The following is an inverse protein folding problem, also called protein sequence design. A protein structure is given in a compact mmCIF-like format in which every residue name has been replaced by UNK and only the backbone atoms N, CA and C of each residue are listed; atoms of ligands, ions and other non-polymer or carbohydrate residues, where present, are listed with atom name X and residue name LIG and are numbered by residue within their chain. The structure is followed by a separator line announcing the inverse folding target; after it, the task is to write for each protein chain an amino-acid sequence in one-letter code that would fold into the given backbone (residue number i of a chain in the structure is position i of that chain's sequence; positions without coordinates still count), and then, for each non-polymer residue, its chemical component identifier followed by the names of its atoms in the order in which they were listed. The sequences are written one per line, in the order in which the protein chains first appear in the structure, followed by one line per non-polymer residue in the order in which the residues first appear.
data_IF_953915606785
#
_entry.id   IF_953915606785
#
_cell.length_a   1.000
_cell.length_b   1.000
_cell.length_c   1.000
_cell.angle_alpha   90.00
_cell.angle_beta   90.00
_cell.angle_gamma   90.00
#
_symmetry.space_group_name_H-M   'P 1'
#
loop_
_entity.id
_entity.type
_entity.pdbx_description
1 polymer ?
#
# COMPACT_ATOMS: atom_id res chain seq x y z
N UNK A 1 -19.95 12.46 3.35
CA UNK A 1 -18.45 11.91 3.24
C UNK A 1 -17.61 11.65 5.14
N UNK A 2 -18.04 10.71 5.56
CA UNK A 2 -17.12 10.89 6.72
C UNK A 2 -15.41 10.31 6.06
N UNK A 3 -14.77 11.38 7.46
CA UNK A 3 -13.40 10.66 6.57
C UNK A 3 -12.79 9.77 6.96
N UNK A 4 -12.08 8.84 6.57
CA UNK A 4 -11.43 7.73 7.53
C UNK A 4 -10.82 7.97 8.98
N UNK A 5 -11.17 7.33 9.39
CA UNK A 5 -11.21 7.92 10.67
C UNK A 5 -10.18 8.30 11.98
N UNK A 6 -9.11 8.05 10.50
CA UNK A 6 -7.89 9.34 11.67
C UNK A 6 -7.20 9.12 10.29
N UNK A 7 -6.66 10.34 10.09
CA UNK A 7 -6.29 10.50 8.67
C UNK A 7 -4.59 10.06 8.89
N UNK A 8 -4.28 9.12 8.33
CA UNK A 8 -3.15 8.14 8.30
C UNK A 8 -2.17 9.27 8.04
N UNK A 9 -1.02 9.80 8.23
CA UNK A 9 0.06 10.10 7.78
C UNK A 9 1.29 9.64 8.16
N UNK A 10 2.27 8.96 7.61
CA UNK A 10 3.65 8.60 8.20
C UNK A 10 4.74 8.80 7.20
N UNK A 11 6.01 9.21 7.80
CA UNK A 11 7.29 9.35 7.02
C UNK A 11 7.85 8.30 7.78
N UNK A 12 8.97 7.46 6.58
CA UNK A 12 9.56 6.12 6.33
C UNK A 12 11.22 7.03 6.03
N UNK A 13 11.97 7.07 7.20
CA UNK A 13 13.61 7.43 6.97
C UNK A 13 14.48 6.25 7.09
N UNK A 14 14.02 5.32 8.00
CA UNK A 14 14.77 3.66 7.97
C UNK A 14 14.18 2.32 7.90
N UNK A 15 14.41 1.18 7.91
CA UNK A 15 13.65 0.12 7.43
C UNK A 15 13.00 -0.24 8.51
N UNK A 16 12.90 0.35 9.47
CA UNK A 16 12.16 0.18 10.68
C UNK A 16 10.76 1.29 10.54
N UNK A 17 10.59 2.01 10.07
CA UNK A 17 9.87 2.97 9.64
C UNK A 17 9.26 2.10 8.63
N UNK A 18 9.62 1.99 7.32
CA UNK A 18 9.28 1.48 6.18
C UNK A 18 8.53 -0.05 6.47
N UNK A 19 8.53 -0.82 7.75
CA UNK A 19 8.02 -2.04 7.95
C UNK A 19 6.29 -1.62 8.78
N UNK A 20 6.43 -0.19 9.56
CA UNK A 20 5.09 0.12 9.85
C UNK A 20 4.31 0.57 8.40
N UNK A 21 5.08 1.31 7.11
CA UNK A 21 4.32 1.54 6.69
C UNK A 21 3.42 0.29 5.21
N UNK A 22 4.74 -0.65 5.40
CA UNK A 22 4.33 -2.13 4.86
C UNK A 22 3.24 -2.85 5.43
N UNK A 23 3.19 -2.63 7.01
CA UNK A 23 2.05 -3.40 7.15
C UNK A 23 0.73 -2.18 7.15
N UNK A 24 0.81 -1.31 7.02
CA UNK A 24 -0.33 -0.51 6.38
C UNK A 24 -0.89 -0.65 5.01
N UNK A 25 0.27 -0.71 4.22
CA UNK A 25 -0.38 -1.18 2.50
C UNK A 25 -0.57 -2.42 2.36
N UNK A 26 -0.53 -2.96 3.18
CA UNK A 26 -0.80 -4.95 2.47
C UNK A 26 -2.26 -5.00 2.32
N UNK A 27 -2.47 -5.62 1.43
CA UNK A 27 -3.11 -5.97 0.65
C UNK A 27 -4.35 -4.85 -0.05
N UNK A 28 -3.21 -3.62 -0.12
CA UNK A 28 -3.86 -2.83 -0.86
C UNK A 28 -3.88 -2.89 -2.05
N UNK A 29 -4.80 -2.45 -2.93
CA UNK A 29 -5.11 -2.29 -4.11
C UNK A 29 -5.05 -1.16 -5.08
N UNK A 30 -4.16 -1.32 -5.88
CA UNK A 30 -3.15 0.05 -6.79
C UNK A 30 -3.63 -0.83 -8.38
N UNK A 31 -4.20 0.14 -9.19
CA UNK A 31 -4.07 0.19 -10.31
C UNK A 31 -2.81 0.71 -10.83
N UNK A 32 -2.25 0.10 -12.31
CA UNK A 32 -1.22 0.48 -13.15
C UNK A 32 -1.43 1.66 -13.76
N UNK A 33 -2.89 2.57 -13.51
CA UNK A 33 -2.67 3.68 -14.01
C UNK A 33 -2.33 4.68 -12.95
N UNK A 34 -2.36 4.33 -11.62
CA UNK A 34 -2.11 5.20 -10.54
C UNK A 34 -0.33 5.28 -10.07
N UNK A 35 0.46 4.25 -10.81
CA UNK A 35 1.35 4.44 -10.41
C UNK A 35 2.39 5.35 -11.63
N UNK A 36 3.20 6.50 -10.89
CA UNK A 36 3.67 7.67 -11.69
C UNK A 36 5.16 7.39 -11.19
N UNK A 37 6.26 7.21 -12.59
CA UNK A 37 7.52 7.72 -12.18
C UNK A 37 8.07 8.60 -12.78
N UNK A 38 8.54 9.86 -12.29
CA UNK A 38 9.40 11.19 -12.22
C UNK A 38 10.68 10.64 -12.55
N UNK A 39 11.63 10.64 -13.29
CA UNK A 39 12.81 10.36 -13.54
C UNK A 39 13.61 12.51 -13.15
N UNK A 40 12.83 12.73 -13.97
CA UNK A 40 13.48 14.29 -13.88
C UNK A 40 13.34 15.37 -12.69
N UNK A 41 12.05 14.68 -11.74
CA UNK A 41 12.16 15.02 -10.18
C UNK A 41 13.04 14.01 -9.12
N UNK A 42 13.01 12.71 -9.55
CA UNK A 42 14.12 11.90 -8.66
C UNK A 42 12.18 11.37 -7.82
N UNK A 43 11.32 11.05 -8.54
CA UNK A 43 10.51 10.65 -7.16
C UNK A 43 9.34 9.50 -8.21
N UNK A 44 9.08 8.89 -7.30
CA UNK A 44 7.76 7.84 -7.60
C UNK A 44 7.09 7.80 -6.70
N UNK A 45 6.00 8.28 -7.43
CA UNK A 45 4.09 8.03 -6.30
C UNK A 45 3.24 6.73 -7.20
N UNK A 46 2.58 6.72 -5.85
CA UNK A 46 1.62 5.65 -6.17
C UNK A 46 0.27 5.78 -5.49
N UNK A 47 -0.92 6.28 -5.90
CA UNK A 47 -1.85 6.42 -5.39
C UNK A 47 -2.71 5.12 -5.50
N UNK A 48 -3.26 4.49 -4.33
CA UNK A 48 -3.74 3.07 -3.73
C UNK A 48 -4.76 3.18 -2.97
N UNK A 49 -5.47 2.01 -2.49
CA UNK A 49 -6.35 1.73 -1.70
C UNK A 49 -6.44 0.72 -0.73
N UNK A 50 -5.98 1.44 0.11
CA UNK A 50 -5.42 0.68 1.56
C UNK A 50 -6.90 0.11 2.11
N UNK A 51 -6.30 -1.09 2.90
CA UNK A 51 -7.59 -1.64 3.74
C UNK A 51 -7.25 -1.13 4.97
N UNK A 52 -8.36 -0.58 5.57
CA UNK A 52 -8.30 -0.12 7.46
C UNK A 52 -7.81 -0.87 8.19
N UNK A 53 -6.64 -1.33 8.39
CA UNK A 53 -6.63 -2.59 9.34
C UNK A 53 -6.82 -2.26 11.04
N UNK A 54 -6.94 -0.99 10.85
CA UNK A 54 -6.88 -0.63 12.75
C UNK A 54 -8.28 -0.33 12.85
N UNK A 55 -9.33 0.03 11.84
CA UNK A 55 -10.83 -0.33 12.19
C UNK A 55 -11.24 -1.58 12.27
N UNK A 56 -10.55 -2.25 11.02
CA UNK A 56 -10.85 -3.99 11.41
C UNK A 56 -10.55 -4.69 12.77
N UNK A 57 -9.84 -3.91 13.42
CA UNK A 57 -9.14 -5.12 14.28
C UNK A 57 -9.90 -4.34 15.68
N UNK A 58 -10.68 -2.98 15.30
CA UNK A 58 -11.89 -2.79 16.33
C UNK A 58 -12.96 -3.05 16.27
N UNK A 59 -13.60 -3.72 15.50
CA UNK A 59 -14.71 -4.54 14.60
C UNK A 59 -14.04 -5.51 15.24
N UNK A 60 -13.13 -6.24 15.13
CA UNK A 60 -13.31 -7.81 15.81
C UNK A 60 -12.79 -7.71 17.13
N UNK A 61 -12.65 -6.93 17.80
CA UNK A 61 -12.55 -6.82 19.41
C UNK A 61 -13.47 -7.63 19.96
N UNK A 62 -13.31 -8.67 20.97
CA UNK A 62 -14.77 -9.27 21.50
C UNK A 62 -15.04 -8.24 22.41
N UNK A 63 -16.37 -8.13 22.44
CA UNK A 63 -17.50 -7.48 23.26
C UNK A 63 -17.61 -6.28 22.46
N UNK A 64 -17.10 -5.62 21.16
CA UNK A 64 -17.51 -4.78 20.32
C UNK A 64 -19.28 -5.25 20.33
N UNK A 65 -19.75 -4.44 20.47
CA UNK A 65 -21.39 -4.95 20.24
C UNK A 65 -21.94 -4.90 19.17
N UNK A 66 -21.40 -5.84 17.97
CA UNK A 66 -22.13 -6.25 16.98
C UNK A 66 -23.70 -6.47 17.18
N UNK A 67 -24.36 -5.78 17.13
CA UNK A 67 -26.03 -5.51 16.95
C UNK A 67 -26.27 -6.90 15.99
N UNK A 68 -27.27 -7.50 16.23
CA UNK A 68 -27.27 -8.60 16.25
C UNK A 68 -28.16 -8.47 14.43
N UNK A 69 -27.36 -9.05 13.70
CA UNK A 69 -27.40 -8.95 12.01
C UNK A 69 -26.54 -7.57 11.40
N UNK A 70 -26.09 -6.80 11.88
CA UNK A 70 -25.41 -6.01 11.13
C UNK A 70 -23.70 -6.62 10.78
N UNK A 71 -23.75 -6.79 9.53
CA UNK A 71 -22.24 -7.13 8.88
C UNK A 71 -21.27 -6.06 9.54
N UNK A 72 -19.50 -5.83 10.18
CA UNK A 72 -19.05 -5.23 10.26
C UNK A 72 -18.66 -4.73 9.20
N UNK A 73 -18.50 -3.25 8.83
CA UNK A 73 -18.04 -2.71 7.67
C UNK A 73 -16.79 -2.25 7.72
N UNK A 74 -15.87 -2.69 7.12
CA UNK A 74 -14.76 -2.44 6.72
C UNK A 74 -14.45 -1.51 5.81
N UNK A 75 -13.76 -0.56 5.88
CA UNK A 75 -12.96 0.59 4.99
C UNK A 75 -11.64 0.56 4.54
N UNK A 76 -11.91 1.17 3.48
CA UNK A 76 -10.64 1.30 1.78
C UNK A 76 -10.21 2.81 1.90
N UNK A 77 -9.14 3.19 2.20
CA UNK A 77 -9.28 4.26 2.34
C UNK A 77 -7.92 4.93 0.99
N UNK A 78 -7.98 5.72 0.31
CA UNK A 78 -7.17 6.31 -0.52
C UNK A 78 -6.29 6.82 0.03
N UNK A 79 -4.64 6.65 -0.81
CA UNK A 79 -4.04 7.03 0.43
C UNK A 79 -2.78 7.26 -0.92
N UNK A 80 -1.70 8.26 -0.71
CA UNK A 80 -0.63 8.30 -1.86
C UNK A 80 0.75 7.46 -1.11
N UNK A 81 1.14 6.27 -1.50
CA UNK A 81 2.85 6.32 -1.31
C UNK A 81 4.05 6.85 -2.17
N UNK A 82 4.73 7.81 -1.41
CA UNK A 82 5.48 8.88 -2.36
C UNK A 82 7.10 8.51 -1.34
N UNK A 83 7.68 8.29 -2.97
CA UNK A 83 9.61 7.79 -2.46
C UNK A 83 10.03 9.02 -3.12
N UNK A 84 10.82 9.99 -2.62
CA UNK A 84 12.33 10.62 -2.77
C UNK A 84 13.01 10.28 -3.20
N UNK A 85 14.11 10.86 -4.02
CA UNK A 85 15.39 10.45 -3.92
C UNK A 85 15.93 9.39 -5.12
N UNK A 86 14.74 9.21 -5.71
CA UNK A 86 14.58 7.68 -6.44
C UNK A 86 15.36 7.61 -7.62
N UNK A 87 16.52 7.54 -7.89
CA UNK A 87 17.76 7.01 -8.76
C UNK A 87 17.14 6.18 -10.20
N UNK A 88 16.58 5.38 -10.07
CA UNK A 88 16.07 4.19 -10.93
C UNK A 88 14.91 3.95 -10.54
N UNK A 89 13.84 2.77 -11.25
CA UNK A 89 12.66 2.72 -11.35
C UNK A 89 12.73 1.36 -12.22
N UNK A 90 12.58 0.18 -12.02
CA UNK A 90 12.53 -1.29 -12.53
C UNK A 90 11.55 -1.69 -12.34
N UNK A 91 10.61 -2.33 -13.36
CA UNK A 91 9.48 -3.27 -13.10
C UNK A 91 9.80 -4.86 -13.75
N UNK A 92 9.40 -5.27 -13.09
CA UNK A 92 9.51 -6.97 -12.99
C UNK A 92 7.80 -7.80 -13.72
N UNK A 93 7.53 -8.71 -14.07
CA UNK A 93 6.52 -9.44 -14.27
C UNK A 93 4.75 -8.32 -13.88
N UNK A 94 5.21 -7.31 -14.50
CA UNK A 94 4.14 -6.14 -14.14
C UNK A 94 4.01 -5.68 -15.88
N UNK A 95 2.95 -5.64 -16.50
CA UNK A 95 2.38 -4.99 -17.63
C UNK A 95 2.17 -3.56 -17.50
N UNK A 96 2.95 -2.47 -18.10
CA UNK A 96 2.81 -1.76 -17.69
C UNK A 96 1.32 -0.31 -19.10
N UNK A 97 1.27 -1.42 -19.51
CA UNK A 97 0.26 -1.02 -20.90
C UNK A 97 -0.93 -1.22 -20.51
N UNK A 98 -0.95 -2.36 -19.40
CA UNK A 98 -2.51 -2.52 -19.19
C UNK A 98 -2.96 -1.32 -17.91
N UNK A 99 -3.32 -0.40 -18.22
CA UNK A 99 -3.38 0.54 -17.40
C UNK A 99 -4.62 0.05 -16.34
N UNK A 100 -5.72 -0.12 -16.90
CA UNK A 100 -6.88 -0.43 -16.14
C UNK A 100 -6.15 -2.08 -14.96
N UNK A 101 -5.54 -2.87 -15.03
CA UNK A 101 -5.19 -3.76 -14.60
C UNK A 101 -5.09 -3.20 -12.90
N UNK A 102 -5.47 -3.82 -11.88
CA UNK A 102 -5.48 -3.66 -10.18
C UNK A 102 -4.20 -4.80 -10.08
N UNK A 103 -3.72 -4.05 -9.05
CA UNK A 103 -2.27 -4.88 -8.35
C UNK A 103 -2.98 -5.24 -6.75
N UNK A 104 -2.54 -5.75 -6.12
CA UNK A 104 -2.65 -6.14 -5.05
C UNK A 104 -1.32 -6.47 -4.19
N UNK A 105 -0.96 -5.03 -3.67
CA UNK A 105 0.58 -4.93 -3.00
C UNK A 105 0.59 -6.23 -1.67
N UNK A 106 1.12 -6.48 -2.16
CA UNK A 106 1.63 -7.61 -0.73
C UNK A 106 2.85 -6.82 0.20
N UNK A 107 3.80 -6.29 0.23
CA UNK A 107 4.82 -5.47 1.02
C UNK A 107 5.78 -4.79 0.26
N UNK A 108 5.95 -4.05 1.10
CA UNK A 108 6.83 -3.18 0.55
C UNK A 108 8.18 -3.05 1.87
N UNK A 109 9.65 -3.63 0.89
CA UNK A 109 10.73 -3.73 1.65
C UNK A 109 11.82 -2.60 1.36
N UNK A 110 12.87 -2.62 2.24
CA UNK A 110 14.18 -1.90 2.09
C UNK A 110 15.22 -2.07 2.52
N UNK A 111 16.22 -2.46 1.81
CA UNK A 111 17.64 -2.78 1.89
C UNK A 111 18.51 -2.34 1.78
N UNK A 112 19.24 -1.90 2.75
CA UNK A 112 20.31 -0.77 2.62
C UNK A 112 21.49 -1.70 1.65
N UNK A 113 22.43 -0.77 0.97
CA UNK A 113 23.38 -1.52 -0.26
C UNK A 113 24.74 -0.15 0.77
N UNK A 114 24.97 0.63 -0.26
CA UNK A 114 25.99 1.30 0.32
C UNK A 114 25.28 2.77 1.16
N UNK A 115 25.17 2.67 2.29
CA UNK A 115 24.75 3.47 3.57
C UNK A 115 24.87 4.85 2.92
N UNK A 116 23.80 5.98 2.34
CA UNK A 116 22.55 5.65 3.12
C UNK A 116 21.71 5.29 2.02
N UNK A 117 22.52 4.76 0.85
CA UNK A 117 21.53 4.32 -0.64
C UNK A 117 21.33 2.52 -0.56
N UNK A 118 20.50 2.57 -0.96
CA UNK A 118 19.30 1.31 -0.77
C UNK A 118 18.67 0.99 -1.97
N UNK A 119 17.58 -0.32 -1.86
CA UNK A 119 16.58 -0.51 -2.86
C UNK A 119 15.55 -0.38 -2.13
N UNK A 120 14.27 0.15 -2.73
CA UNK A 120 13.40 -0.53 -2.37
C UNK A 120 12.53 -1.00 -3.26
N UNK A 121 11.86 -2.39 -2.53
CA UNK A 121 10.78 -3.26 -3.50
C UNK A 121 9.30 -3.48 -3.01
N UNK A 122 8.61 -2.99 -3.92
CA UNK A 122 7.59 -3.33 -3.56
C UNK A 122 6.86 -4.08 -4.25
N UNK A 123 6.38 -5.13 -3.86
CA UNK A 123 6.05 -6.80 -3.65
C UNK A 123 4.63 -6.80 -4.27
N UNK A 124 3.87 -7.18 -5.23
CA UNK A 124 2.93 -7.56 -5.68
C UNK A 124 2.23 -8.66 -5.83
N UNK A 125 1.18 -9.39 -5.67
CA UNK A 125 0.68 -10.51 -6.00
C UNK A 125 0.64 -10.45 -7.89
N UNK A 126 1.13 -12.28 -7.53
CA UNK A 126 1.27 -12.74 -9.26
C UNK A 126 2.59 -12.73 -9.88
N UNK A 127 3.50 -11.99 -8.52
CA UNK A 127 5.12 -12.10 -9.12
C UNK A 127 5.64 -10.88 -9.55
N UNK A 128 4.48 -9.90 -9.25
CA UNK A 128 5.06 -8.60 -10.01
C UNK A 128 5.63 -7.81 -8.93
N UNK A 129 6.93 -7.68 -9.14
CA UNK A 129 8.03 -6.52 -8.55
C UNK A 129 8.28 -5.16 -9.10
N UNK A 130 8.48 -3.93 -8.33
CA UNK A 130 8.89 -2.81 -8.65
C UNK A 130 10.20 -2.34 -7.97
N UNK A 131 11.39 -2.05 -8.29
CA UNK A 131 12.44 -2.06 -7.43
C UNK A 131 13.18 -0.58 -7.79
N UNK A 132 13.16 -0.18 -7.08
CA UNK A 132 13.21 1.44 -7.00
C UNK A 132 14.51 1.51 -6.22
N UNK A 133 15.75 1.93 -6.74
CA UNK A 133 17.20 2.46 -6.55
C UNK A 133 16.73 3.71 -6.04
N UNK A 134 17.22 3.92 -4.30
CA UNK A 134 17.04 5.21 -3.93
C UNK A 134 18.51 5.80 -3.49
N UNK A 135 19.02 7.18 -3.30
CA UNK A 135 19.96 7.65 -2.92
C UNK A 135 19.92 7.85 -1.60
N UNK A 136 18.50 7.76 -0.69
CA UNK A 136 19.11 7.55 0.47
C UNK A 136 16.62 6.95 0.95
N UNK A 137 16.68 6.40 1.88
CA UNK A 137 14.91 6.12 2.20
C UNK A 137 14.34 7.57 2.69
N UNK A 138 13.78 7.89 1.71
CA UNK A 138 12.58 8.54 2.20
C UNK A 138 11.62 8.85 1.43
N UNK A 139 10.30 8.38 2.43
CA UNK A 139 9.04 8.25 2.09
C UNK A 139 7.46 8.57 2.76
N UNK A 140 6.97 8.77 2.07
CA UNK A 140 5.19 9.29 3.05
C UNK A 140 4.61 8.78 2.43
N UNK A 141 3.99 8.05 3.41
CA UNK A 141 2.52 7.69 3.12
C UNK A 141 1.27 8.51 3.87
N UNK A 142 0.46 8.77 3.39
CA UNK A 142 -0.60 9.68 3.11
C UNK A 142 -2.10 9.57 2.77
N UNK A 143 -3.12 9.56 4.11
CA UNK A 143 -4.58 9.21 3.03
C UNK A 143 -4.78 10.19 2.43
N UNK A 144 -5.46 10.42 1.59
CA UNK A 144 -5.98 11.20 0.45
C UNK A 144 -8.05 11.25 1.09
N UNK A 145 -8.47 10.16 1.46
CA UNK A 145 -9.81 10.62 1.59
C UNK A 145 -10.62 8.89 1.37
N UNK A 146 -11.72 9.00 1.86
CA UNK A 146 -12.49 7.56 2.15
C UNK A 146 -12.40 7.45 0.56
N UNK A 147 -12.39 5.79 0.30
CA UNK A 147 -13.39 5.64 -1.31
C UNK A 147 -13.92 4.78 -1.30
N UNK A 148 -14.08 3.30 -0.58
CA UNK A 148 -15.36 2.49 -0.57
C UNK A 148 -14.96 1.76 0.76
N UNK A 149 -16.16 1.07 0.91
CA UNK A 149 -16.64 0.14 1.96
C UNK A 149 -16.24 -1.34 1.38
N UNK A 150 -15.49 -2.00 2.06
CA UNK A 150 -14.80 -3.73 1.69
C UNK A 150 -15.69 -4.61 1.93
N UNK A 151 -16.42 -5.11 1.34
CA UNK A 151 -17.52 -6.40 1.45
C UNK A 151 -16.56 -7.54 2.87
N UNK A 152 -15.66 -8.03 2.21
CA UNK A 152 -15.04 -8.54 3.21
C UNK A 152 -13.43 -8.54 3.64
N UNK A 153 -13.13 -8.51 4.70
CA UNK A 153 -12.04 -8.57 4.84
C UNK A 153 -10.50 -9.56 4.48
N UNK A 154 -9.87 -8.88 4.07
CA UNK A 154 -8.90 -9.69 3.36
C UNK A 154 -8.38 -10.89 4.06
N UNK A 155 -8.47 -11.92 3.91
CA UNK A 155 -8.02 -13.04 3.99
C UNK A 155 -6.50 -13.76 3.30
N UNK A 156 -5.54 -13.90 4.13
CA UNK A 156 -4.43 -14.28 3.59
C UNK A 156 -3.99 -15.73 3.46
N UNK A 157 -5.43 -16.66 4.19
CA UNK A 157 -5.07 -18.07 4.29
C UNK A 157 -6.15 -18.35 3.45
N UNK A 158 -6.91 -17.85 2.39
CA UNK A 158 -7.90 -18.15 0.95
C UNK A 158 -6.40 -17.99 0.07
N UNK A 159 -5.77 -18.55 0.04
CA UNK A 159 -4.66 -18.71 -1.15
C UNK A 159 -5.67 -19.14 -2.18
N UNK A 160 -5.84 -18.29 -3.44
CA UNK A 160 -6.30 -18.99 -4.63
C UNK A 160 -7.91 -18.75 -5.06
N UNK A 161 -8.03 -17.50 -3.96
CA UNK A 161 -9.34 -17.18 -4.67
C UNK A 161 -9.02 -15.61 -4.50
N UNK A 162 -8.09 -15.09 -4.79
CA UNK A 162 -7.88 -13.89 -5.80
C UNK A 162 -8.46 -13.41 -7.04
N UNK A 163 -9.57 -12.91 -6.54
CA UNK A 163 -10.24 -12.41 -8.24
C UNK A 163 -10.01 -11.05 -8.55
N UNK A 164 -9.55 -10.60 -9.52
CA UNK A 164 -9.63 -9.46 -10.03
C UNK A 164 -10.94 -8.40 -10.04
#
# INVERSE_FOLDING_TARGET
MSPCTDELKLVALDKDDIEVISAHVQDSLVKVLDILWRPSEHRFVMALDRFDWMSAAEVAKPGAAAGAGTRPEYRRCRTALRFERVLACKCRNLDQTAKDTRLNLLAVEFAETDSPAGIVSLIFSGGGVIRLDVECLEAELADLGEVSVAAICPDHFTAGTART
#
